data_IF_963654844506
#
_entry.id   IF_963654844506
#
_cell.length_a   1.000
_cell.length_b   1.000
_cell.length_c   1.000
_cell.angle_alpha   90.00
_cell.angle_beta   90.00
_cell.angle_gamma   90.00
#
_symmetry.space_group_name_H-M   'P 1'
#
loop_
_entity.id
_entity.type
_entity.pdbx_description
1 polymer ?
#
# COMPACT_ATOMS: atom_id res chain seq x y z
N UNK A 1 1.84 -5.14 11.86
CA UNK A 1 1.64 -5.59 10.32
C UNK A 1 2.80 -4.09 9.80
N UNK A 2 4.10 -4.79 8.90
CA UNK A 2 4.71 -4.22 8.74
C UNK A 2 4.72 -3.59 7.36
N UNK A 3 4.48 -2.66 6.90
CA UNK A 3 4.24 -1.82 5.65
C UNK A 3 5.52 -1.13 5.29
N UNK A 4 6.57 -1.45 3.85
CA UNK A 4 7.42 -0.95 3.42
C UNK A 4 7.05 -0.10 2.27
N UNK A 5 7.08 1.14 2.24
CA UNK A 5 7.16 1.90 0.88
C UNK A 5 8.56 2.28 -0.07
N UNK A 6 8.34 1.89 -0.95
CA UNK A 6 9.84 1.72 -1.64
C UNK A 6 10.66 2.63 -1.75
N UNK A 7 12.01 3.08 -1.60
CA UNK A 7 12.29 4.05 -1.79
C UNK A 7 12.34 5.12 -0.32
N UNK A 8 11.35 4.45 0.71
CA UNK A 8 10.98 5.32 1.66
C UNK A 8 11.46 4.79 3.39
N UNK A 9 11.01 3.42 2.97
CA UNK A 9 11.25 3.04 4.45
C UNK A 9 10.06 2.04 4.93
N UNK A 10 10.34 1.44 6.10
CA UNK A 10 9.38 0.62 6.75
C UNK A 10 8.32 1.21 7.61
N UNK A 11 7.41 1.19 8.14
CA UNK A 11 6.18 1.50 8.94
C UNK A 11 5.74 0.52 9.56
N UNK A 12 5.17 0.76 10.88
CA UNK A 12 4.42 -0.63 11.89
C UNK A 12 3.12 0.50 12.01
N UNK A 13 2.06 -1.06 10.97
CA UNK A 13 0.66 -0.56 11.49
C UNK A 13 -0.25 -0.85 12.93
N UNK A 14 -0.74 -0.50 13.36
CA UNK A 14 -1.82 -1.09 14.21
C UNK A 14 -2.93 -2.49 13.70
N UNK A 15 -3.34 -3.19 14.11
CA UNK A 15 -3.74 -3.85 13.62
C UNK A 15 -5.55 -3.30 12.51
N UNK A 16 -5.86 -2.61 13.77
CA UNK A 16 -6.91 -1.92 13.14
C UNK A 16 -6.69 -0.76 11.81
N UNK A 17 -5.74 -0.33 11.39
CA UNK A 17 -5.35 0.17 10.21
C UNK A 17 -5.04 -0.80 9.20
N UNK A 18 -4.22 -2.01 9.69
CA UNK A 18 -4.20 -3.14 8.65
C UNK A 18 -5.13 -3.37 7.96
N UNK A 19 -6.11 -3.97 8.77
CA UNK A 19 -8.04 -3.73 8.32
C UNK A 19 -8.46 -3.15 7.29
N UNK A 20 -7.90 -1.46 7.68
CA UNK A 20 -8.37 -0.60 6.39
C UNK A 20 -7.87 -0.69 5.38
N UNK A 21 -5.96 -1.24 5.79
CA UNK A 21 -5.25 -0.64 4.32
C UNK A 21 -5.56 -2.10 3.63
N UNK A 22 -5.64 -2.81 4.06
CA UNK A 22 -6.36 -4.33 3.23
C UNK A 22 -7.82 -4.14 2.55
N UNK A 23 -8.94 -3.71 2.99
CA UNK A 23 -9.90 -2.98 2.38
C UNK A 23 -9.87 -2.16 1.11
N UNK A 24 -8.69 -1.34 1.42
CA UNK A 24 -8.47 -0.09 0.53
C UNK A 24 -7.76 -0.87 -0.83
N UNK A 25 -6.73 -1.97 -0.09
CA UNK A 25 -6.28 -2.80 -1.71
C UNK A 25 -6.63 -3.20 -2.65
N UNK A 26 -7.99 -3.78 -1.65
CA UNK A 26 -8.77 -4.66 -2.43
C UNK A 26 -9.74 -3.75 -3.45
N UNK A 27 -9.88 -2.21 -2.67
CA UNK A 27 -10.75 -1.54 -3.89
C UNK A 27 -10.25 -0.91 -4.82
N UNK A 28 -8.44 -0.95 -4.58
CA UNK A 28 -7.85 -0.43 -5.50
C UNK A 28 -7.72 -1.54 -6.48
N UNK A 29 -7.57 -2.92 -6.09
CA UNK A 29 -7.53 -3.87 -7.22
C UNK A 29 -8.89 -3.86 -8.44
N UNK A 30 -9.93 -3.36 -7.41
CA UNK A 30 -11.36 -3.67 -8.19
C UNK A 30 -11.33 -2.10 -8.96
N UNK A 31 -10.44 -0.77 -9.17
CA UNK A 31 -10.39 0.02 -9.53
C UNK A 31 -9.69 -0.30 -11.05
N UNK A 32 -8.49 -1.21 -10.92
CA UNK A 32 -7.51 -1.44 -11.87
C UNK A 32 -8.58 -2.28 -13.22
N UNK A 33 -8.65 -3.28 -12.46
CA UNK A 33 -9.46 -4.14 -13.11
C UNK A 33 -10.65 -3.57 -14.23
N UNK A 34 -11.62 -2.30 -13.44
CA UNK A 34 -12.52 -1.77 -14.16
C UNK A 34 -11.82 -0.81 -15.19
N UNK A 35 -10.43 -0.42 -14.87
CA UNK A 35 -9.66 0.65 -16.03
C UNK A 35 -9.99 1.65 -15.66
N UNK A 36 -10.41 2.02 -14.06
CA UNK A 36 -11.13 3.21 -13.45
C UNK A 36 -9.07 4.00 -13.19
N UNK A 37 -8.67 4.80 -13.94
CA UNK A 37 -7.47 5.39 -12.92
C UNK A 37 -8.09 6.61 -12.21
N UNK A 38 -8.62 7.03 -12.31
CA UNK A 38 -9.05 8.56 -11.31
C UNK A 38 -9.06 7.57 -9.82
N UNK A 39 -10.19 6.78 -10.17
CA UNK A 39 -10.60 5.72 -8.61
C UNK A 39 -9.25 5.06 -8.37
N UNK A 40 -8.72 4.39 -8.90
CA UNK A 40 -7.25 3.74 -8.71
C UNK A 40 -6.62 5.11 -7.55
N UNK A 41 -6.33 6.17 -8.73
CA UNK A 41 -5.23 7.31 -7.92
C UNK A 41 -5.67 8.08 -6.82
N UNK A 42 -7.06 8.01 -6.56
CA UNK A 42 -7.74 8.71 -5.16
C UNK A 42 -7.06 7.47 -4.07
N UNK A 43 -7.29 6.08 -4.16
CA UNK A 43 -7.43 5.15 -3.64
C UNK A 43 -5.88 4.54 -3.12
N UNK A 44 -5.31 4.58 -3.83
CA UNK A 44 -3.52 4.64 -3.58
C UNK A 44 -3.25 6.15 -2.84
N UNK A 45 -3.21 7.25 -3.24
CA UNK A 45 -3.06 8.34 -2.31
C UNK A 45 -3.56 7.83 -0.64
N UNK A 46 -4.63 7.69 -0.77
CA UNK A 46 -5.21 7.28 0.45
C UNK A 46 -4.68 6.18 1.56
N UNK A 47 -4.47 4.87 0.92
CA UNK A 47 -3.16 3.90 1.46
C UNK A 47 -1.83 4.56 1.90
N UNK A 48 -1.42 5.53 0.95
CA UNK A 48 -0.02 6.32 1.51
C UNK A 48 -0.08 6.83 2.84
N UNK A 49 -1.23 7.95 2.65
CA UNK A 49 -1.51 8.83 3.76
C UNK A 49 -1.64 7.92 4.83
N UNK A 50 -2.86 6.91 4.89
CA UNK A 50 -2.79 5.97 6.36
C UNK A 50 -1.68 5.30 6.74
N UNK A 51 -0.28 5.22 5.70
CA UNK A 51 1.02 4.73 6.26
C UNK A 51 1.30 5.58 6.78
N UNK A 52 1.17 6.69 6.51
CA UNK A 52 2.26 8.34 6.70
C UNK A 52 1.57 8.80 8.09
N UNK A 53 -0.09 8.71 8.47
CA UNK A 53 -0.24 9.13 9.35
C UNK A 53 -0.70 8.21 10.46
N UNK A 54 -1.03 6.92 10.41
CA UNK A 54 -1.25 5.74 11.55
C UNK A 54 -0.09 5.10 11.85
N UNK A 55 1.06 4.48 10.65
CA UNK A 55 2.02 3.91 10.99
C UNK A 55 3.09 4.79 11.65
N UNK A 56 4.03 3.80 12.69
CA UNK A 56 5.15 4.47 13.21
C UNK A 56 6.93 4.00 12.40
N UNK A 57 7.16 4.73 11.83
CA UNK A 57 7.98 4.71 11.30
C UNK A 57 9.18 4.01 12.38
N UNK A 58 9.99 3.16 11.18
CA UNK A 58 10.99 2.24 12.22
C UNK A 58 12.47 2.57 11.52
N UNK A 59 13.42 2.75 12.70
CA UNK A 59 14.46 3.37 12.39
C UNK A 59 15.18 2.29 11.37
N UNK A 60 16.15 2.28 10.21
CA UNK A 60 16.99 1.80 9.51
C UNK A 60 17.66 0.76 9.88
N UNK A 61 18.13 0.82 11.55
CA UNK A 61 18.82 -0.39 12.28
C UNK A 61 17.72 -1.86 12.65
N UNK A 62 16.32 -1.20 12.27
CA UNK A 62 15.44 -2.47 12.75
C UNK A 62 15.45 -3.30 11.42
N UNK A 63 16.07 -4.60 11.84
CA UNK A 63 15.91 -5.01 10.50
C UNK A 63 14.45 -6.36 10.97
N UNK A 64 13.42 -6.12 10.01
CA UNK A 64 12.14 -6.68 10.21
C UNK A 64 11.81 -6.91 8.96
N UNK A 65 11.16 -7.66 8.73
CA UNK A 65 10.74 -8.13 7.56
C UNK A 65 9.28 -7.71 7.59
N UNK A 66 9.21 -6.91 5.89
CA UNK A 66 8.05 -6.67 5.45
C UNK A 66 6.90 -7.07 5.32
N UNK A 67 5.42 -7.35 5.72
CA UNK A 67 4.51 -7.86 5.31
C UNK A 67 3.64 -7.43 4.24
N UNK A 68 4.12 -6.34 4.08
CA UNK A 68 3.72 -5.44 2.38
C UNK A 68 4.89 -4.53 2.04
N UNK A 69 5.02 -4.75 0.62
CA UNK A 69 5.39 -3.53 -0.09
C UNK A 69 4.85 -3.02 -1.02
N UNK A 70 4.53 -1.75 -1.00
CA UNK A 70 3.99 -0.45 -1.41
C UNK A 70 4.47 -0.14 -2.78
N UNK A 71 4.30 0.11 -4.18
CA UNK A 71 4.99 0.90 -5.35
C UNK A 71 5.36 2.40 -4.13
N UNK A 72 6.54 3.02 -4.72
CA UNK A 72 7.12 3.93 -5.04
C UNK A 72 5.79 5.09 -5.16
N UNK A 73 5.79 6.40 -4.57
CA UNK A 73 4.65 6.98 -4.56
C UNK A 73 4.77 7.94 -5.83
N UNK A 74 5.92 8.06 -6.95
CA UNK A 74 6.36 8.54 -7.63
C UNK A 74 5.62 7.65 -9.02
N UNK A 75 5.12 6.47 -8.82
CA UNK A 75 5.00 5.14 -9.54
C UNK A 75 3.95 5.51 -10.74
N UNK A 76 4.08 5.23 -12.02
CA UNK A 76 2.74 5.63 -13.01
C UNK A 76 1.17 4.88 -12.90
N UNK A 77 0.43 5.23 -12.77
CA UNK A 77 -0.40 4.18 -13.28
C UNK A 77 -0.36 3.04 -13.76
N UNK A 78 -0.04 2.99 -14.78
CA UNK A 78 0.68 1.60 -15.38
C UNK A 78 1.72 0.34 -14.44
N UNK A 79 2.48 1.13 -13.88
CA UNK A 79 3.21 1.13 -13.02
C UNK A 79 3.23 0.28 -11.48
N UNK A 80 1.65 1.04 -11.08
CA UNK A 80 0.98 0.30 -9.84
C UNK A 80 0.23 -0.09 -10.29
N UNK A 81 -0.26 -0.39 -11.35
CA UNK A 81 -1.36 -1.44 -11.78
C UNK A 81 -0.93 -3.03 -11.99
N UNK A 82 0.37 -3.03 -12.33
CA UNK A 82 1.16 -4.69 -12.34
C UNK A 82 1.31 -4.96 -11.15
N UNK A 83 1.24 -3.99 -9.95
CA UNK A 83 1.73 -4.45 -8.67
C UNK A 83 0.37 -4.72 -8.01
N UNK A 84 -1.04 -4.37 -8.31
CA UNK A 84 -2.50 -4.32 -7.81
C UNK A 84 -3.50 -5.11 -8.65
N UNK A 85 -2.61 -6.02 -9.79
CA UNK A 85 -3.32 -7.07 -10.88
C UNK A 85 -3.45 -8.27 -9.55
N UNK A 86 -4.65 -9.01 -9.82
CA UNK A 86 -4.97 -10.32 -9.22
C UNK A 86 -5.06 -10.20 -7.90
N UNK A 87 -4.28 -10.89 -7.36
CA UNK A 87 -4.83 -10.34 -5.42
C UNK A 87 -4.24 -9.52 -4.82
N UNK A 88 -3.85 -8.65 -5.13
CA UNK A 88 -3.38 -7.19 -4.77
C UNK A 88 -2.06 -7.70 -4.03
N UNK A 89 -1.71 -5.99 -3.07
CA UNK A 89 -0.51 -6.45 -2.66
C UNK A 89 -0.62 -7.15 -0.85
N UNK A 90 -1.93 -7.45 -0.98
CA UNK A 90 -1.66 -8.02 0.86
C UNK A 90 -2.13 -9.26 0.71
N UNK A 91 -1.54 -10.73 1.24
CA UNK A 91 -2.11 -11.48 1.01
C UNK A 91 -3.13 -11.75 1.70
N UNK A 92 -4.50 -12.57 1.44
CA UNK A 92 -5.08 -13.22 2.20
C UNK A 92 -5.03 -14.35 2.97
#
# INVERSE_FOLDING_TARGET
MIVRIAGEGQYELPDADAERLNELDNQAVAAVEAGNEQKFAELWQRMLELVAADGRELADDELVESDVILPPRDSTFEEAQADFSGEGLIPD
#
